data_IF_546274640547
#
_entry.id   IF_546274640547
#
_cell.length_a   1.000
_cell.length_b   1.000
_cell.length_c   1.000
_cell.angle_alpha   90.00
_cell.angle_beta   90.00
_cell.angle_gamma   90.00
#
_symmetry.space_group_name_H-M   'P 1'
#
loop_
_entity.id
_entity.type
_entity.pdbx_description
1 polymer ?
#
# COMPACT_ATOMS: atom_id res chain seq x y z
N UNK A 1 -3.43 25.00 -6.43
CA UNK A 1 -2.77 24.59 -7.45
C UNK A 1 -3.03 22.94 -7.06
N UNK A 2 -2.86 22.44 -8.20
CA UNK A 2 -3.16 21.18 -8.03
C UNK A 2 -1.75 20.06 -7.53
N UNK A 3 -2.29 18.82 -7.03
CA UNK A 3 -1.43 18.61 -5.97
C UNK A 3 -1.32 17.34 -7.10
N UNK A 4 0.28 17.33 -7.26
CA UNK A 4 0.29 16.38 -8.06
C UNK A 4 0.66 14.98 -7.33
N UNK A 5 0.41 13.95 -8.29
CA UNK A 5 0.02 12.24 -7.79
C UNK A 5 1.72 12.33 -7.30
N UNK A 6 2.50 12.34 -7.76
CA UNK A 6 3.99 12.28 -7.31
C UNK A 6 3.93 12.07 -5.85
N UNK A 7 3.58 13.78 -5.33
CA UNK A 7 3.53 13.68 -4.25
C UNK A 7 2.67 13.40 -2.82
N UNK A 8 1.58 12.45 -3.40
CA UNK A 8 1.29 11.05 -2.72
C UNK A 8 1.81 10.54 -1.52
N UNK A 9 1.04 10.79 -0.47
CA UNK A 9 2.35 10.15 0.78
C UNK A 9 2.01 9.01 1.00
N UNK A 10 3.07 8.23 1.03
CA UNK A 10 2.80 6.94 1.20
C UNK A 10 3.49 6.47 3.33
N UNK A 11 2.57 5.51 3.25
CA UNK A 11 2.89 4.94 4.68
C UNK A 11 3.43 3.72 5.13
N UNK A 12 4.77 3.21 5.76
CA UNK A 12 4.43 1.55 6.28
C UNK A 12 3.98 0.87 6.72
N UNK A 13 3.51 -0.06 5.85
CA UNK A 13 2.30 -1.13 6.58
C UNK A 13 2.90 -2.55 7.29
N UNK A 14 3.53 -3.15 6.82
CA UNK A 14 4.48 -4.25 7.10
C UNK A 14 5.74 -4.74 6.23
N UNK A 15 6.42 -5.65 6.60
CA UNK A 15 7.25 -6.41 6.04
C UNK A 15 7.06 -7.88 5.94
N UNK A 16 6.69 -8.73 5.08
CA UNK A 16 6.79 -9.82 5.20
C UNK A 16 8.10 -10.48 5.38
N UNK A 17 7.78 -12.00 5.54
CA UNK A 17 8.99 -12.72 6.00
C UNK A 17 9.67 -13.08 5.04
N UNK A 18 9.50 -12.68 3.69
CA UNK A 18 10.64 -13.07 2.74
C UNK A 18 11.05 -11.52 2.52
N UNK A 19 11.22 -10.49 3.37
CA UNK A 19 11.63 -9.23 2.81
C UNK A 19 10.74 -8.38 2.05
N UNK A 20 9.22 -8.98 1.32
CA UNK A 20 8.68 -8.01 0.80
C UNK A 20 8.41 -6.90 1.59
N UNK A 21 8.10 -5.61 1.26
CA UNK A 21 7.41 -4.58 2.05
C UNK A 21 6.36 -4.10 1.56
N UNK A 22 5.68 -3.63 2.42
CA UNK A 22 4.05 -3.29 2.03
C UNK A 22 3.88 -2.12 2.53
N UNK A 23 3.83 -1.13 1.34
CA UNK A 23 3.29 0.17 1.80
C UNK A 23 2.07 0.64 1.44
N UNK A 24 1.58 1.67 1.82
CA UNK A 24 0.13 2.36 0.80
C UNK A 24 0.07 4.03 1.26
N UNK A 25 -0.45 4.37 0.38
CA UNK A 25 -1.12 5.70 0.34
C UNK A 25 -1.57 6.05 0.92
N UNK A 26 -1.79 7.41 0.97
CA UNK A 26 -2.79 8.59 1.84
C UNK A 26 -3.85 8.29 1.00
N UNK A 27 -5.29 8.09 1.30
CA UNK A 27 -6.50 8.65 0.64
C UNK A 27 -6.87 9.56 -0.28
N UNK A 28 -6.68 8.96 -1.79
CA UNK A 28 -6.41 9.68 -2.71
C UNK A 28 -8.17 9.73 -3.98
N UNK A 29 -8.38 10.98 -4.07
CA UNK A 29 -9.31 11.12 -5.21
C UNK A 29 -8.46 11.07 -6.69
N UNK A 30 -9.60 9.96 -6.70
CA UNK A 30 -9.42 9.28 -8.17
C UNK A 30 -10.84 9.10 -8.73
N UNK A 31 -10.71 8.84 -9.92
CA UNK A 31 -11.99 8.58 -10.94
C UNK A 31 -13.31 8.77 -9.95
N UNK A 32 -13.53 9.99 -9.05
CA UNK A 32 -14.79 10.14 -8.79
C UNK A 32 -15.24 9.56 -7.11
N UNK A 33 -14.07 8.75 -7.33
CA UNK A 33 -14.42 7.53 -5.27
C UNK A 33 -12.95 8.06 -4.94
N UNK A 34 -12.50 7.31 -3.45
CA UNK A 34 -11.84 7.39 -2.72
C UNK A 34 -10.76 6.03 -2.69
N UNK A 35 -9.89 6.49 -3.33
CA UNK A 35 -9.11 5.24 -3.77
C UNK A 35 -7.30 4.94 -2.73
N UNK A 36 -7.10 3.91 -2.70
CA UNK A 36 -5.42 4.15 -1.87
C UNK A 36 -4.82 2.99 -2.70
N UNK A 37 -3.35 3.48 -2.83
CA UNK A 37 -2.36 2.81 -3.48
C UNK A 37 -1.87 1.77 -2.84
N UNK A 38 -2.11 0.33 -2.83
CA UNK A 38 -0.43 -0.15 -2.30
C UNK A 38 0.04 -0.90 -2.69
N UNK A 39 1.69 -0.95 -2.66
CA UNK A 39 2.68 -1.13 -3.21
C UNK A 39 3.18 -2.42 -2.34
N UNK A 40 3.88 -3.30 -3.27
CA UNK A 40 4.82 -4.57 -2.48
C UNK A 40 6.53 -4.14 -3.66
N UNK A 41 7.32 -4.23 -2.67
CA UNK A 41 8.51 -3.96 -3.16
C UNK A 41 9.46 -4.85 -2.73
N UNK A 42 10.00 -5.45 -3.24
CA UNK A 42 11.66 -6.40 -2.46
C UNK A 42 12.75 -5.94 -3.32
N UNK A 43 13.69 -6.12 -3.06
CA UNK A 43 14.96 -5.81 -3.43
C UNK A 43 15.59 -7.38 -3.42
N UNK A 44 15.76 -8.26 -4.62
CA UNK A 44 17.09 -9.13 -4.74
C UNK A 44 17.91 -8.89 -5.68
N UNK A 45 18.87 -9.26 -5.46
CA UNK A 45 19.94 -9.00 -6.55
C UNK A 45 20.50 -8.11 -6.81
N UNK A 46 20.05 -6.80 -5.86
CA UNK A 46 20.52 -5.58 -6.39
C UNK A 46 19.37 -4.82 -7.38
N UNK A 47 17.94 -5.73 -7.08
CA UNK A 47 16.82 -4.83 -8.43
C UNK A 47 16.29 -4.66 -7.35
N UNK A 48 15.29 -4.01 -7.76
CA UNK A 48 13.82 -3.86 -6.82
C UNK A 48 12.52 -4.21 -8.03
N UNK A 49 11.97 -5.61 -7.22
CA UNK A 49 10.73 -5.90 -7.58
C UNK A 49 9.42 -5.43 -7.07
N UNK A 50 8.86 -5.10 -7.87
CA UNK A 50 7.70 -3.59 -7.41
C UNK A 50 6.56 -4.56 -8.19
N UNK A 51 5.00 -3.63 -7.61
CA UNK A 51 3.60 -4.19 -8.09
C UNK A 51 3.20 -3.07 -7.08
N UNK A 52 1.89 -2.35 -7.64
CA UNK A 52 0.81 -1.70 -6.87
C UNK A 52 -0.49 -1.87 -7.28
N UNK A 53 -0.89 -2.32 -6.14
CA UNK A 53 -2.61 -2.19 -6.04
C UNK A 53 -3.37 -1.27 -6.02
N UNK A 54 -4.52 -0.85 -6.27
CA UNK A 54 -5.43 -0.02 -6.07
C UNK A 54 -6.57 -0.26 -5.67
N UNK A 55 -6.75 -0.26 -4.71
CA UNK A 55 -8.28 -0.34 -3.33
C UNK A 55 -9.12 0.81 -3.51
N UNK A 56 -10.33 0.36 -3.84
CA UNK A 56 -11.11 -0.71 -3.37
C UNK A 56 -11.10 -2.01 -4.40
N UNK A 57 -10.84 -1.36 -5.60
CA UNK A 57 -10.86 -1.93 -7.10
C UNK A 57 -9.97 -3.30 -7.10
N UNK A 58 -8.32 -3.30 -6.24
CA UNK A 58 -8.02 -4.39 -6.45
C UNK A 58 -7.29 -4.25 -7.70
N UNK A 59 -7.17 -3.26 -8.08
CA UNK A 59 -6.44 -3.09 -10.17
C UNK A 59 -4.79 -3.18 -9.96
N UNK A 60 -4.37 -4.21 -10.59
CA UNK A 60 -3.01 -4.24 -10.23
C UNK A 60 -2.00 -3.42 -11.42
N UNK A 61 -1.20 -2.41 -11.33
CA UNK A 61 -0.39 -1.66 -12.11
C UNK A 61 0.80 -1.86 -11.91
N UNK A 62 1.77 -1.79 -13.02
CA UNK A 62 3.53 -1.92 -13.03
C UNK A 62 4.56 -2.67 -12.12
N UNK A 63 3.56 -3.77 -12.53
CA UNK A 63 4.37 -5.17 -11.93
C UNK A 63 5.47 -5.08 -12.89
N UNK A 64 6.45 -5.50 -11.87
CA UNK A 64 7.88 -5.10 -12.08
C UNK A 64 8.91 -6.52 -11.35
N UNK A 65 8.70 -7.57 -12.15
CA UNK A 65 9.60 -8.61 -11.52
C UNK A 65 8.96 -10.01 -10.74
N UNK A 66 7.85 -9.16 -10.12
CA UNK A 66 6.55 -10.56 -9.48
C UNK A 66 6.02 -11.19 -10.76
N UNK A 67 6.09 -12.74 -10.55
CA UNK A 67 5.12 -13.71 -11.47
C UNK A 67 3.91 -13.33 -10.62
N UNK A 68 2.95 -14.33 -11.84
CA UNK A 68 1.65 -14.28 -12.03
C UNK A 68 1.34 -14.41 -10.37
N UNK A 69 2.28 -15.81 -9.94
CA UNK A 69 1.99 -16.71 -8.47
C UNK A 69 2.04 -15.82 -7.41
N UNK A 70 2.89 -14.91 -7.32
CA UNK A 70 3.03 -13.79 -6.86
C UNK A 70 2.11 -12.69 -6.74
N UNK A 71 1.45 -12.42 -7.25
CA UNK A 71 0.66 -11.43 -7.75
C UNK A 71 -0.32 -12.07 -7.17
N UNK A 72 -0.99 -13.55 -7.02
CA UNK A 72 -2.23 -14.02 -6.81
C UNK A 72 -2.10 -13.92 -4.94
N UNK A 73 -0.71 -14.81 -4.65
CA UNK A 73 -0.83 -14.31 -3.23
C UNK A 73 -0.94 -12.97 -2.42
N UNK A 74 -0.29 -12.01 -3.35
CA UNK A 74 -0.79 -10.93 -2.84
C UNK A 74 -2.09 -10.25 -3.13
N UNK A 75 -2.49 -10.41 -3.70
CA UNK A 75 -4.53 -10.41 -3.82
C UNK A 75 -5.15 -11.02 -2.71
N UNK A 76 -4.53 -12.56 -2.67
CA UNK A 76 -5.54 -13.30 -1.32
C UNK A 76 -5.57 -12.59 -0.19
N UNK A 77 -3.79 -12.22 0.04
CA UNK A 77 -3.56 -11.65 1.06
C UNK A 77 -3.96 -9.99 1.77
N UNK A 78 -4.70 -9.40 0.70
CA UNK A 78 -5.22 -8.04 0.61
C UNK A 78 -6.52 -8.26 0.83
N UNK A 79 -6.93 -9.41 0.62
CA UNK A 79 -8.58 -9.45 0.64
C UNK A 79 -8.71 -9.20 2.31
N UNK A 80 -7.58 -9.95 2.62
CA UNK A 80 -8.17 -10.29 4.20
C UNK A 80 -7.74 -8.58 5.41
N UNK A 81 -6.61 -7.74 4.68
CA UNK A 81 -6.16 -6.47 5.40
C UNK A 81 -6.92 -5.12 4.36
N UNK A 82 -7.74 -5.60 3.83
CA UNK A 82 -8.05 -4.28 2.73
C UNK A 82 -8.67 -3.23 3.32
N UNK A 83 -9.82 -3.67 4.70
CA UNK A 83 -10.29 -2.92 4.96
C UNK A 83 -9.19 -2.30 6.34
N UNK A 84 -8.41 -2.62 6.77
CA UNK A 84 -7.34 -2.15 7.65
C UNK A 84 -6.41 -1.32 6.92
N UNK A 85 -6.08 -1.90 6.08
CA UNK A 85 -5.24 -0.08 5.15
C UNK A 85 -6.36 1.27 4.36
N UNK A 86 -7.69 0.70 4.43
CA UNK A 86 -8.09 1.78 3.98
C UNK A 86 -8.60 2.41 5.18
N UNK A 87 -8.39 2.19 6.18
CA UNK A 87 -8.79 3.18 7.54
C UNK A 87 -7.93 3.23 7.87
N UNK A 88 -6.38 2.95 7.81
CA UNK A 88 -4.93 3.39 8.42
C UNK A 88 -4.84 4.77 7.53
N UNK A 89 -5.02 4.52 6.06
CA UNK A 89 -5.13 5.82 4.92
C UNK A 89 -5.98 6.82 5.21
N UNK A 90 -6.93 6.69 5.81
CA UNK A 90 -8.07 7.96 6.28
C UNK A 90 -7.28 8.11 7.51
N UNK A 91 -6.56 7.84 8.58
CA UNK A 91 -6.24 7.96 9.90
C UNK A 91 -4.30 8.70 9.64
N UNK A 92 -3.97 8.55 8.41
CA UNK A 92 -2.70 9.19 8.14
C UNK A 92 -1.76 8.07 8.41
N UNK A 93 -2.23 6.86 8.43
CA UNK A 93 -1.11 5.79 8.39
C UNK A 93 -0.85 5.50 9.42
N UNK A 94 -0.27 4.15 9.31
CA UNK A 94 0.30 3.26 10.73
C UNK A 94 0.76 4.51 11.91
N UNK A 95 1.85 5.04 11.05
CA UNK A 95 3.07 5.73 12.18
C UNK A 95 1.94 6.44 13.02
N UNK A 96 0.66 7.27 12.32
CA UNK A 96 -0.13 8.16 12.92
C UNK A 96 -1.06 7.82 13.82
N UNK A 97 -0.96 6.38 13.26
CA UNK A 97 -2.07 5.74 14.41
C UNK A 97 -1.50 5.00 15.76
N UNK A 98 -0.19 4.81 15.58
CA UNK A 98 0.66 4.58 16.66
C UNK A 98 0.97 5.52 17.79
N UNK A 99 1.03 7.22 16.47
CA UNK A 99 1.49 8.11 17.60
C UNK A 99 0.42 8.80 18.52
N UNK A 100 -0.90 8.67 18.07
CA UNK A 100 -2.05 8.47 18.55
C UNK A 100 -2.53 7.59 19.78
N UNK A 101 -2.18 6.01 19.71
CA UNK A 101 -2.02 5.25 20.93
C UNK A 101 -1.15 5.61 22.12
N UNK A 102 -0.17 6.18 21.31
CA UNK A 102 1.10 6.43 22.57
C UNK A 102 0.60 7.59 23.55
N UNK A 103 -0.01 9.06 22.58
CA UNK A 103 -0.10 9.93 23.36
C UNK A 103 -1.60 9.31 24.32
N UNK A 104 -2.10 8.60 23.85
CA UNK A 104 -3.48 8.29 24.93
C UNK A 104 -2.97 7.55 26.14
N UNK A 105 -1.81 7.25 25.96
CA UNK A 105 -0.98 6.15 27.44
C UNK A 105 -0.96 7.08 28.19
#
# INVERSE_FOLDING_TARGET
MVKNKRDARFYPFLTLNDNTKIIHSEVLEKNGGEQVEVRFKKAVNGKIRSASCWLPDYRWENIVGFSEVEIKYFQGYLETIAHIIMQLAREGGFEGSVDSALNKS
#
